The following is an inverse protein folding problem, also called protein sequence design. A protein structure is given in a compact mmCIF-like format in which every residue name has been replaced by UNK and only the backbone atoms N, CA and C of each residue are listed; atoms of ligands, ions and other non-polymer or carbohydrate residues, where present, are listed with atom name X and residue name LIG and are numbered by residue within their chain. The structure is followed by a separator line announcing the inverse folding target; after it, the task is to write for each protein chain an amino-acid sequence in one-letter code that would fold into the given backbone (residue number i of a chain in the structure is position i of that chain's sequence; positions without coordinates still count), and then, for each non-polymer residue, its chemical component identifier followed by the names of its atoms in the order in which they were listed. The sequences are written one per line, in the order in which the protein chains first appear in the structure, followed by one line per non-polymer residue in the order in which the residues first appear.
data_IF_441515258909
#
_entry.id   IF_441515258909
#
_cell.length_a   1.000
_cell.length_b   1.000
_cell.length_c   1.000
_cell.angle_alpha   90.00
_cell.angle_beta   90.00
_cell.angle_gamma   90.00
#
_symmetry.space_group_name_H-M   'P 1'
#
loop_
_entity.id
_entity.type
_entity.pdbx_description
1 polymer ?
#
# COMPACT_ATOMS: atom_id res chain seq x y z
N UNK A 1 -23.52 13.51 -6.32
CA UNK A 1 -22.36 14.52 -6.52
C UNK A 1 -20.97 14.34 -5.30
N UNK A 2 -20.01 14.10 -5.91
CA UNK A 2 -18.56 13.71 -5.69
C UNK A 2 -17.89 15.64 -5.46
N UNK A 3 -17.18 15.75 -4.05
CA UNK A 3 -17.24 17.08 -3.70
C UNK A 3 -15.52 16.40 -3.76
N UNK A 4 -14.93 17.91 -4.45
CA UNK A 4 -13.67 18.31 -4.53
C UNK A 4 -12.98 18.83 -3.56
N UNK A 5 -11.32 18.53 -3.39
CA UNK A 5 -10.91 19.73 -2.02
C UNK A 5 -9.79 20.26 -2.75
N UNK A 6 -9.00 21.10 -2.13
CA UNK A 6 -8.16 21.89 -2.79
C UNK A 6 -6.09 21.34 -2.75
N UNK A 7 -6.88 20.57 -1.00
CA UNK A 7 -5.39 19.78 0.15
C UNK A 7 -6.04 19.14 0.83
N UNK A 8 -5.07 17.95 0.65
CA UNK A 8 -5.14 16.74 1.39
C UNK A 8 -5.95 16.64 2.71
N UNK A 9 -5.30 17.97 3.55
CA UNK A 9 -5.63 18.60 5.10
C UNK A 9 -7.46 18.76 4.76
N UNK A 10 -7.86 19.49 4.17
CA UNK A 10 -9.48 19.58 3.23
C UNK A 10 -10.31 18.22 3.52
N UNK A 11 -9.08 17.61 2.54
CA UNK A 11 -10.34 16.10 2.74
C UNK A 11 -10.66 15.76 4.09
N UNK A 12 -9.22 15.63 5.20
CA UNK A 12 -9.37 15.32 6.41
C UNK A 12 -9.78 15.99 7.11
N UNK A 13 -10.47 17.03 6.91
CA UNK A 13 -11.27 17.90 7.95
C UNK A 13 -13.00 17.09 7.71
N UNK A 14 -12.86 16.96 6.27
CA UNK A 14 -14.41 16.96 6.10
C UNK A 14 -14.27 15.20 5.51
N UNK A 15 -14.09 14.58 5.52
CA UNK A 15 -14.01 12.95 5.73
C UNK A 15 -13.91 12.29 7.24
N UNK A 16 -14.60 11.25 7.30
CA UNK A 16 -13.89 9.80 8.54
C UNK A 16 -13.40 9.32 8.04
N UNK A 17 -13.12 8.53 6.95
CA UNK A 17 -11.98 7.18 6.12
C UNK A 17 -11.62 8.23 5.33
N UNK A 18 -10.06 8.30 5.31
CA UNK A 18 -9.51 8.73 3.87
C UNK A 18 -8.33 7.40 3.66
N UNK A 19 -9.00 7.45 2.11
CA UNK A 19 -8.44 6.84 1.35
C UNK A 19 -7.08 7.28 0.57
N UNK A 20 -5.66 6.92 1.02
CA UNK A 20 -4.52 7.58 -0.08
C UNK A 20 -4.20 5.90 -1.32
N UNK A 21 -4.07 6.47 -2.61
CA UNK A 21 -3.30 5.84 -3.64
C UNK A 21 -2.47 6.82 -4.19
N UNK A 22 -1.34 6.91 -3.89
CA UNK A 22 -0.35 7.93 -5.16
C UNK A 22 0.46 7.00 -5.91
N UNK A 23 1.44 7.71 -6.65
CA UNK A 23 2.05 7.09 -6.75
C UNK A 23 3.41 6.05 -6.86
N UNK A 24 4.24 6.84 -5.45
CA UNK A 24 5.14 6.56 -5.09
C UNK A 24 5.26 6.49 -3.71
N UNK A 25 6.27 5.84 -2.57
CA UNK A 25 6.39 6.18 -1.18
C UNK A 25 6.68 7.50 -0.96
N UNK A 26 7.30 8.67 -1.77
CA UNK A 26 7.52 9.95 -1.38
C UNK A 26 6.27 10.76 -1.16
N UNK A 27 5.93 10.58 -2.50
CA UNK A 27 4.37 11.63 -2.33
C UNK A 27 3.41 10.88 -1.18
N UNK A 28 3.42 9.75 -0.79
CA UNK A 28 2.66 8.73 0.41
C UNK A 28 3.36 9.35 1.98
N UNK A 29 4.46 10.31 1.79
CA UNK A 29 4.93 10.68 2.86
C UNK A 29 4.40 12.17 2.83
N UNK A 30 4.77 12.68 2.00
CA UNK A 30 4.53 14.31 1.10
C UNK A 30 2.93 14.54 2.08
N UNK A 31 1.76 13.20 1.23
CA UNK A 31 0.21 13.43 1.59
C UNK A 31 0.19 13.18 3.61
N UNK A 32 1.47 12.78 4.11
CA UNK A 32 0.78 12.49 5.67
C UNK A 32 2.17 13.76 6.38
N UNK A 33 3.08 14.68 5.88
CA UNK A 33 4.21 15.07 6.27
C UNK A 33 3.47 16.47 5.84
N UNK A 34 3.35 16.86 4.29
CA UNK A 34 3.59 17.94 3.80
C UNK A 34 2.93 19.00 4.42
N UNK A 35 3.11 20.34 3.82
CA UNK A 35 2.54 21.87 4.42
C UNK A 35 1.30 21.98 4.55
N UNK A 36 0.47 20.90 3.77
CA UNK A 36 -0.98 20.67 4.12
C UNK A 36 -1.16 19.49 3.96
N UNK A 37 -0.92 18.80 5.06
CA UNK A 37 -0.88 17.19 5.16
C UNK A 37 -2.41 16.51 5.90
N UNK A 38 -2.64 15.21 5.52
CA UNK A 38 -3.71 14.93 6.06
C UNK A 38 -3.55 14.62 7.93
N UNK A 39 -2.12 14.61 8.60
CA UNK A 39 -1.69 14.66 9.71
C UNK A 39 -1.97 15.80 10.64
N UNK A 40 -2.43 17.22 9.50
CA UNK A 40 -2.19 18.25 10.19
C UNK A 40 -0.70 19.18 10.47
N UNK A 41 -1.02 20.20 11.04
CA UNK A 41 0.00 20.49 12.07
C UNK A 41 0.30 20.43 13.14
N UNK A 42 -0.81 20.80 14.51
CA UNK A 42 -0.87 20.44 15.89
C UNK A 42 -1.96 19.72 15.91
N UNK A 43 -2.36 19.32 17.65
CA UNK A 43 -3.25 18.20 17.97
C UNK A 43 -3.80 17.29 17.38
N UNK A 44 -4.62 16.56 17.97
CA UNK A 44 -5.08 15.05 17.37
C UNK A 44 -6.66 15.58 16.40
N UNK A 45 -5.91 15.99 15.15
CA UNK A 45 -6.52 16.51 14.01
C UNK A 45 -7.31 15.26 13.39
N UNK A 46 -6.95 14.19 13.35
CA UNK A 46 -7.05 12.86 13.18
C UNK A 46 -8.13 11.79 14.15
N UNK A 47 -8.40 12.52 15.23
CA UNK A 47 -9.69 11.38 16.13
C UNK A 47 -10.48 11.46 16.09
N UNK A 48 -10.77 10.09 15.91
CA UNK A 48 -11.51 9.04 15.58
C UNK A 48 -11.92 8.75 13.84
N UNK A 49 -10.62 9.29 13.06
CA UNK A 49 -10.72 8.79 11.72
C UNK A 49 -10.03 8.01 11.07
N UNK A 50 -10.01 7.52 10.35
CA UNK A 50 -9.50 6.44 10.07
C UNK A 50 -8.57 6.67 8.25
N UNK A 51 -7.38 6.40 8.35
CA UNK A 51 -5.93 6.43 6.85
C UNK A 51 -6.22 5.18 6.35
N UNK A 52 -6.60 5.01 5.13
CA UNK A 52 -6.50 3.85 4.70
C UNK A 52 -5.20 3.73 3.40
N UNK A 53 -3.82 3.49 3.46
CA UNK A 53 -2.97 3.57 2.60
C UNK A 53 -2.98 2.33 1.81
N UNK A 54 -3.23 3.04 0.24
CA UNK A 54 -2.77 1.78 -1.01
C UNK A 54 -2.06 2.07 -1.59
N UNK A 55 -0.77 3.09 -1.60
CA UNK A 55 0.40 3.41 -2.31
C UNK A 55 1.04 1.67 -2.01
N UNK A 56 1.73 1.73 -3.31
CA UNK A 56 3.07 0.66 -3.25
C UNK A 56 3.69 1.07 -2.74
N UNK A 57 3.82 0.85 -1.62
CA UNK A 57 4.98 1.37 -0.35
C UNK A 57 5.82 0.30 0.19
N UNK A 58 7.02 -0.05 0.65
CA UNK A 58 7.74 -0.73 1.47
C UNK A 58 7.08 -0.70 2.92
N UNK A 59 7.65 -1.94 3.52
CA UNK A 59 6.86 -2.10 5.17
C UNK A 59 7.62 -1.38 6.40
N UNK A 60 8.73 -0.50 5.82
CA UNK A 60 9.10 0.61 6.58
C UNK A 60 8.83 1.80 6.39
N UNK A 61 8.41 2.22 5.38
CA UNK A 61 7.69 3.66 4.64
C UNK A 61 6.08 3.15 5.09
N UNK A 62 5.26 2.44 5.23
CA UNK A 62 3.80 1.91 5.87
C UNK A 62 3.84 2.02 7.17
N UNK A 63 5.12 1.85 8.11
CA UNK A 63 4.98 1.82 9.46
C UNK A 63 5.36 3.52 10.05
N UNK A 64 6.33 3.90 9.19
CA UNK A 64 6.04 5.40 9.30
C UNK A 64 5.11 6.45 9.39
N UNK A 65 4.31 5.93 8.35
CA UNK A 65 3.00 6.68 8.13
C UNK A 65 2.01 6.78 8.98
N UNK A 66 1.92 5.19 9.45
CA UNK A 66 1.33 4.55 10.60
C UNK A 66 1.29 5.51 11.90
N UNK A 67 2.90 5.34 12.45
CA UNK A 67 2.88 6.16 13.80
C UNK A 67 2.39 8.00 13.33
N UNK A 68 3.17 8.36 12.37
CA UNK A 68 2.73 9.94 11.96
C UNK A 68 0.74 9.84 12.58
N UNK A 69 0.03 8.79 11.57
CA UNK A 69 -1.44 9.04 11.72
C UNK A 69 -1.89 8.74 13.12
N UNK A 70 -1.09 7.20 13.71
CA UNK A 70 -2.02 7.31 15.26
C UNK A 70 -1.15 8.47 16.17
N UNK A 71 -0.10 9.32 15.85
CA UNK A 71 0.21 10.73 16.71
C UNK A 71 -0.54 11.63 16.56
N UNK A 72 -1.58 11.57 15.80
CA UNK A 72 -2.20 12.45 15.55
C UNK A 72 -3.94 12.36 15.60
N UNK A 73 -4.24 11.45 16.62
CA UNK A 73 -4.92 10.25 17.21
C UNK A 73 -6.28 9.66 15.87
N UNK A 74 -5.64 9.04 14.64
CA UNK A 74 -5.85 8.94 13.76
C UNK A 74 -5.54 6.92 13.68
N UNK A 75 -6.35 6.07 13.31
CA UNK A 75 -6.70 4.98 13.24
C UNK A 75 -5.98 4.53 11.73
N UNK A 76 -4.92 3.48 11.83
CA UNK A 76 -4.09 3.24 10.55
C UNK A 76 -4.46 1.93 9.93
N UNK A 77 -4.24 1.68 8.42
CA UNK A 77 -4.86 0.72 7.76
C UNK A 77 -3.87 0.66 6.43
N UNK A 78 -3.46 -0.76 6.20
CA UNK A 78 -2.04 -0.76 5.11
C UNK A 78 -3.22 -1.36 3.92
N UNK A 79 -4.04 -1.03 2.63
CA UNK A 79 -4.45 -1.86 2.04
C UNK A 79 -3.92 -1.96 0.68
N UNK A 80 -2.65 -3.26 0.59
CA UNK A 80 -2.27 -3.24 -0.62
C UNK A 80 -3.18 -4.09 -1.73
N UNK A 81 -3.32 -3.53 -3.02
CA UNK A 81 -3.68 -4.43 -4.43
C UNK A 81 -3.23 -5.16 -4.90
N UNK A 82 -3.82 -6.17 -5.35
CA UNK A 82 -3.49 -7.20 -6.70
C UNK A 82 -4.49 -7.23 -7.77
N UNK A 83 -4.22 -6.98 -9.00
CA UNK A 83 -4.81 -6.96 -10.02
C UNK A 83 -4.62 -6.28 -11.01
N UNK A 84 -5.04 -6.07 -12.17
CA UNK A 84 -4.69 -5.55 -13.86
C UNK A 84 -6.01 -4.34 -13.18
N UNK A 85 -5.79 -3.17 -14.40
CA UNK A 85 -6.49 -1.73 -14.38
C UNK A 85 -7.77 -2.48 -14.78
N UNK A 86 -7.92 -3.41 -15.52
CA UNK A 86 -9.73 -3.80 -16.01
C UNK A 86 -10.21 -4.75 -14.44
N UNK A 87 -9.25 -5.52 -13.88
CA UNK A 87 -9.87 -5.89 -12.37
C UNK A 87 -10.45 -4.79 -11.60
N UNK A 88 -9.77 -3.71 -11.34
CA UNK A 88 -10.20 -2.03 -10.49
C UNK A 88 -11.14 -1.98 -11.32
N UNK A 89 -11.63 -1.73 -12.54
CA UNK A 89 -12.65 -0.98 -13.09
C UNK A 89 -13.43 -2.02 -13.07
N UNK A 90 -13.56 -2.88 -12.92
CA UNK A 90 -14.87 -4.21 -12.83
C UNK A 90 -15.10 -4.27 -11.01
N UNK A 91 -14.12 -3.91 -10.79
CA UNK A 91 -14.65 -4.00 -8.93
C UNK A 91 -13.72 -5.69 -8.15
N UNK A 92 -12.57 -6.09 -9.28
CA UNK A 92 -12.52 -7.39 -9.08
C UNK A 92 -10.72 -7.61 -8.67
N UNK A 93 -10.08 -6.88 -7.95
CA UNK A 93 -9.49 -6.85 -7.20
C UNK A 93 -8.93 -7.64 -5.85
N UNK A 94 -7.96 -8.03 -5.32
CA UNK A 94 -7.96 -8.80 -4.24
C UNK A 94 -6.90 -7.95 -3.32
N UNK A 95 -7.75 -7.52 -2.33
CA UNK A 95 -6.98 -6.56 -1.22
C UNK A 95 -6.50 -7.51 -0.15
N UNK A 96 -4.97 -6.79 0.36
CA UNK A 96 -4.58 -7.44 1.33
C UNK A 96 -4.23 -6.27 2.57
N UNK A 97 -4.71 -6.51 3.77
CA UNK A 97 -4.93 -5.35 4.61
C UNK A 97 -4.21 -5.97 6.31
N UNK A 98 -3.97 -4.80 6.13
CA UNK A 98 -2.81 -5.19 8.17
C UNK A 98 -2.78 -3.64 8.57
N UNK A 99 -2.89 -3.94 10.05
CA UNK A 99 -2.88 -2.49 10.72
C UNK A 99 -4.60 -2.77 11.60
N UNK A 100 -5.12 -1.59 11.87
CA UNK A 100 -6.33 -1.20 12.97
C UNK A 100 -7.33 -2.35 12.04
N UNK A 101 -7.99 -3.51 13.28
CA UNK A 101 -8.99 -4.41 12.95
C UNK A 101 -10.24 -3.56 12.89
N UNK A 102 -10.36 -2.76 13.51
CA UNK A 102 -12.01 -2.54 13.91
C UNK A 102 -11.97 -1.48 12.19
N UNK A 103 -10.64 -0.46 12.14
CA UNK A 103 -11.59 0.47 10.77
C UNK A 103 -11.31 -0.76 9.35
N UNK A 104 -10.61 -1.96 9.68
CA UNK A 104 -11.11 -3.17 8.61
C UNK A 104 -12.65 -3.71 8.46
N UNK A 105 -12.79 -3.98 9.66
CA UNK A 105 -14.44 -4.31 9.54
C UNK A 105 -15.33 -2.86 9.20
N UNK A 106 -14.73 -1.66 10.01
CA UNK A 106 -16.02 -0.36 9.00
C UNK A 106 -15.61 -0.38 7.66
N UNK A 107 -14.10 -0.52 6.96
CA UNK A 107 -14.60 -0.01 5.72
C UNK A 107 -14.58 -1.69 4.52
N UNK A 108 -15.25 -2.64 5.02
CA UNK A 108 -15.83 -4.04 4.51
C UNK A 108 -16.43 -3.61 3.18
N UNK A 109 -17.62 -2.03 3.60
CA UNK A 109 -18.45 -2.23 2.02
C UNK A 109 -17.61 -1.49 0.91
N UNK A 110 -16.22 -0.92 1.22
CA UNK A 110 -15.81 0.15 0.61
C UNK A 110 -14.80 -1.14 -0.30
N UNK A 111 -14.09 -2.15 0.60
CA UNK A 111 -13.42 -3.71 0.30
C UNK A 111 -14.38 -4.24 -0.92
N UNK A 112 -15.66 -4.22 -0.79
CA UNK A 112 -16.43 -5.18 -1.49
C UNK A 112 -16.79 -4.82 -2.98
N UNK A 113 -16.75 -2.91 -2.90
CA UNK A 113 -17.08 -2.07 -4.17
C UNK A 113 -15.93 -2.32 -5.25
N UNK A 114 -14.76 -2.28 -4.29
CA UNK A 114 -13.19 -2.05 -4.91
C UNK A 114 -13.06 -4.02 -5.80
N UNK A 115 -13.10 -5.00 -4.72
CA UNK A 115 -12.10 -5.76 -4.84
C UNK A 115 -13.24 -7.46 -4.85
N UNK A 116 -12.98 -8.49 -5.33
CA UNK A 116 -13.45 -9.66 -5.30
C UNK A 116 -13.52 -10.24 -3.89
N UNK A 117 -12.48 -10.06 -3.27
CA UNK A 117 -12.06 -10.33 -2.00
C UNK A 117 -11.27 -9.62 -1.16
N UNK A 118 -11.31 -9.00 0.25
CA UNK A 118 -9.89 -8.36 0.94
C UNK A 118 -9.72 -9.21 2.40
N UNK A 119 -8.40 -9.22 2.49
CA UNK A 119 -7.80 -10.41 3.48
C UNK A 119 -7.27 -9.07 4.25
N UNK A 120 -7.38 -9.84 5.87
CA UNK A 120 -6.86 -9.11 7.18
C UNK A 120 -5.35 -10.03 7.62
N UNK A 121 -4.74 -9.72 7.32
CA UNK A 121 -3.41 -9.96 7.75
C UNK A 121 -2.42 -10.06 8.68
N UNK A 122 -3.41 -9.33 9.70
CA UNK A 122 -2.81 -8.55 11.19
C UNK A 122 -1.77 -7.54 11.39
N UNK A 123 -0.70 -7.51 11.73
CA UNK A 123 0.05 -6.03 12.09
C UNK A 123 0.39 -5.50 10.72
N UNK A 124 0.87 -4.13 10.97
CA UNK A 124 1.54 -2.99 10.18
C UNK A 124 2.75 -3.62 9.86
N UNK A 125 2.67 -3.89 7.99
CA UNK A 125 3.77 -4.07 7.45
C UNK A 125 3.73 -5.17 6.57
N UNK A 126 2.35 -6.42 7.41
CA UNK A 126 2.32 -8.14 7.06
C UNK A 126 1.75 -7.32 5.47
N UNK A 127 0.52 -7.02 5.42
CA UNK A 127 0.52 -6.51 3.68
C UNK A 127 1.23 -6.32 2.87
N UNK A 128 1.91 -5.17 3.02
CA UNK A 128 3.00 -4.57 2.59
C UNK A 128 4.17 -5.98 1.92
N UNK A 129 4.59 -6.79 3.30
CA UNK A 129 5.80 -7.59 2.40
C UNK A 129 5.02 -9.04 2.20
N UNK A 130 3.61 -9.22 1.91
CA UNK A 130 3.38 -9.92 1.06
C UNK A 130 2.92 -9.46 0.12
N UNK A 131 2.14 -8.57 -0.52
CA UNK A 131 2.17 -7.64 -1.60
C UNK A 131 3.47 -7.95 -2.04
N UNK A 132 4.65 -7.68 -1.44
CA UNK A 132 6.32 -7.78 -2.40
C UNK A 132 6.79 -9.05 -2.59
N UNK A 133 6.45 -10.20 -2.26
CA UNK A 133 6.39 -11.51 -2.01
C UNK A 133 5.75 -12.27 -3.88
N UNK A 134 4.15 -11.88 -3.61
CA UNK A 134 3.08 -11.79 -4.80
C UNK A 134 4.02 -11.39 -6.00
N UNK A 135 4.41 -9.93 -5.73
CA UNK A 135 5.07 -9.36 -6.82
C UNK A 135 6.42 -9.97 -7.87
N UNK A 136 6.95 -10.40 -6.59
CA UNK A 136 8.19 -11.48 -6.99
C UNK A 136 7.98 -12.49 -7.43
N UNK A 137 6.49 -13.57 -7.12
CA UNK A 137 6.61 -14.40 -7.76
C UNK A 137 5.77 -14.16 -8.91
N UNK A 138 5.13 -13.25 -9.51
CA UNK A 138 4.25 -12.84 -10.83
C UNK A 138 5.49 -12.37 -11.43
N UNK A 139 6.60 -11.90 -11.68
CA UNK A 139 8.04 -11.45 -12.43
C UNK A 139 7.99 -13.00 -12.66
N UNK A 140 8.01 -12.93 -14.43
CA UNK A 140 8.96 -14.30 -15.09
C UNK A 140 10.21 -14.14 -14.82
N UNK A 141 10.78 -15.07 -14.62
CA UNK A 141 12.30 -15.46 -14.67
C UNK A 141 12.47 -15.40 -15.80
N UNK A 142 13.82 -14.17 -15.85
CA UNK A 142 14.16 -14.18 -16.82
C UNK A 142 15.06 -15.47 -17.66
N UNK A 143 14.18 -15.84 -18.66
CA UNK A 143 14.89 -16.80 -19.56
C UNK A 143 16.16 -16.66 -20.00
N UNK A 144 17.16 -17.80 -19.15
CA UNK A 144 17.89 -17.55 -19.24
C UNK A 144 18.42 -17.80 -21.37
N UNK A 145 19.31 -17.47 -21.72
CA UNK A 145 19.20 -16.74 -23.14
C UNK A 145 19.19 -18.39 -23.85
N UNK A 146 18.09 -18.82 -24.71
CA UNK A 146 18.91 -20.20 -25.06
C UNK A 146 19.92 -21.08 -25.77
N UNK A 147 21.18 -19.65 -25.90
CA UNK A 147 22.37 -19.81 -26.22
C UNK A 147 23.06 -20.45 -25.17
N UNK A 148 22.75 -19.93 -23.81
CA UNK A 148 23.58 -20.86 -22.62
C UNK A 148 23.33 -22.22 -22.47
N UNK A 149 22.19 -22.85 -23.03
CA UNK A 149 21.90 -24.21 -22.18
C UNK A 149 22.99 -24.90 -23.22
N UNK A 150 24.07 -25.04 -24.00
CA UNK A 150 24.87 -25.59 -24.81
C UNK A 150 25.96 -25.45 -23.74
N UNK A 151 26.43 -24.59 -22.94
CA UNK A 151 27.63 -24.21 -22.51
C UNK A 151 27.56 -24.79 -20.31
N UNK A 152 26.38 -25.60 -20.46
CA UNK A 152 26.54 -25.53 -18.55
C UNK A 152 26.52 -26.82 -18.24
N UNK A 153 27.07 -27.73 -18.91
CA UNK A 153 27.34 -28.65 -18.73
C UNK A 153 28.64 -29.02 -18.25
N UNK A 154 29.91 -28.01 -18.52
CA UNK A 154 31.39 -28.35 -18.19
C UNK A 154 31.46 -27.01 -16.96
N UNK A 155 31.61 -27.06 -15.43
CA UNK A 155 32.48 -26.01 -14.80
C UNK A 155 31.28 -25.54 -14.04
N UNK A 156 31.62 -25.83 -12.53
CA UNK A 156 31.07 -24.67 -11.17
C UNK A 156 31.69 -23.38 -11.52
N UNK A 157 30.92 -22.49 -11.24
CA UNK A 157 31.15 -21.30 -10.96
C UNK A 157 30.52 -20.33 -10.19
N UNK A 158 30.71 -20.27 -8.81
CA UNK A 158 30.16 -19.07 -8.38
C UNK A 158 29.73 -17.87 -8.64
N UNK A 159 28.67 -17.17 -8.42
CA UNK A 159 27.87 -16.07 -8.56
C UNK A 159 28.16 -15.18 -7.86
N UNK A 160 29.14 -14.56 -7.93
CA UNK A 160 29.36 -12.65 -7.26
C UNK A 160 28.34 -12.01 -8.17
N UNK A 161 27.41 -11.59 -6.90
CA UNK A 161 26.24 -10.52 -7.82
C UNK A 161 27.03 -9.24 -7.26
N UNK A 162 27.45 -8.78 -8.41
CA UNK A 162 28.03 -7.13 -8.65
C UNK A 162 26.22 -6.54 -9.38
N UNK A 163 25.60 -5.80 -8.37
CA UNK A 163 24.96 -4.02 -9.02
C UNK A 163 23.99 -4.34 -10.75
N UNK A 164 23.32 -4.22 -11.01
CA UNK A 164 22.71 -2.43 -11.81
C UNK A 164 21.11 -2.72 -10.79
#
# INVERSE_FOLDING_TARGET
MVKTYSTPMDVAENSQIIVCCVTDPRQAKEVVQGNCSVAGRDGDCLSGKGYIEMTGIDPETSKDICEIISSKGGRYLEAQVQGSRQEAEQGDLVVLTAGDKELFMDCQSCFKAMGKTAFFLGDVGYATKTNLILNLIKKPVPQLPRKASKLYYSRIFVIEAAWY
#
